data_IF_511908449806
#
_entry.id   IF_511908449806
#
_cell.length_a   1.000
_cell.length_b   1.000
_cell.length_c   1.000
_cell.angle_alpha   90.00
_cell.angle_beta   90.00
_cell.angle_gamma   90.00
#
_symmetry.space_group_name_H-M   'P 1'
#
loop_
_entity.id
_entity.type
_entity.pdbx_description
1 polymer ?
#
# COMPACT_ATOMS: atom_id res chain seq x y z
N UNK A 1 -58.83 -28.51 -0.54
CA UNK A 1 -58.07 -28.01 -0.74
C UNK A 1 -58.22 -26.40 -1.09
N UNK A 2 -57.96 -25.66 -0.38
CA UNK A 2 -57.17 -24.87 0.07
C UNK A 2 -57.34 -23.52 -0.45
N UNK A 3 -57.46 -22.39 0.47
CA UNK A 3 -57.65 -22.12 1.66
C UNK A 3 -56.13 -21.16 1.98
N UNK A 4 -55.09 -20.79 1.67
CA UNK A 4 -53.87 -20.01 1.67
C UNK A 4 -54.45 -18.84 2.16
N UNK A 5 -54.52 -18.39 3.35
CA UNK A 5 -54.42 -17.63 4.02
C UNK A 5 -53.02 -17.14 4.23
N UNK A 6 -52.54 -15.97 3.59
CA UNK A 6 -51.60 -15.08 3.88
C UNK A 6 -51.45 -14.16 5.07
N UNK A 7 -51.02 -15.29 5.90
CA UNK A 7 -50.64 -14.15 7.18
C UNK A 7 -49.26 -13.08 7.21
N UNK A 8 -49.92 -11.79 6.96
CA UNK A 8 -48.89 -10.57 7.37
C UNK A 8 -48.13 -10.48 8.66
N UNK A 9 -47.33 -11.32 8.57
CA UNK A 9 -46.64 -11.10 10.27
C UNK A 9 -45.68 -9.67 9.57
N UNK A 10 -45.82 -9.32 10.77
CA UNK A 10 -45.29 -7.66 11.19
C UNK A 10 -43.34 -8.26 11.71
N UNK A 11 -42.75 -8.12 10.52
CA UNK A 11 -41.30 -8.07 10.62
C UNK A 11 -40.36 -7.07 10.99
N UNK A 12 -40.53 -6.08 12.22
CA UNK A 12 -40.04 -4.79 12.29
C UNK A 12 -38.52 -5.31 11.77
N UNK A 13 -38.02 -4.58 10.41
CA UNK A 13 -36.85 -4.70 10.38
C UNK A 13 -36.66 -2.85 10.50
N UNK A 14 -35.95 -2.80 11.87
CA UNK A 14 -35.35 -1.41 12.21
C UNK A 14 -33.85 -2.31 12.23
N UNK A 15 -33.66 -1.46 11.09
CA UNK A 15 -32.20 -1.40 10.51
C UNK A 15 -31.61 -0.26 11.51
N UNK A 16 -31.14 -0.43 12.71
CA UNK A 16 -30.93 0.72 13.44
C UNK A 16 -29.31 1.40 13.02
N UNK A 17 -29.49 1.96 12.02
CA UNK A 17 -28.29 2.91 11.67
C UNK A 17 -27.76 4.21 12.10
N UNK A 18 -27.32 3.85 13.16
CA UNK A 18 -27.23 4.87 14.18
C UNK A 18 -26.55 4.49 15.45
N UNK A 19 -24.84 4.07 15.11
CA UNK A 19 -23.92 4.20 16.09
C UNK A 19 -22.82 3.59 16.00
N UNK A 20 -21.99 3.68 14.34
CA UNK A 20 -21.00 3.25 13.94
C UNK A 20 -19.68 4.11 14.61
N UNK A 21 -18.77 3.93 14.71
CA UNK A 21 -17.72 4.71 15.26
C UNK A 21 -17.75 5.70 13.81
N UNK A 22 -18.10 7.45 13.93
CA UNK A 22 -17.80 8.75 13.13
C UNK A 22 -16.36 7.82 12.29
N UNK A 23 -16.80 7.86 10.95
CA UNK A 23 -15.18 8.27 10.35
C UNK A 23 -14.60 9.43 10.11
N UNK A 24 -13.99 9.13 11.69
CA UNK A 24 -12.73 10.31 12.03
C UNK A 24 -11.43 9.82 11.75
N UNK A 25 -10.95 10.20 10.58
CA UNK A 25 -9.41 9.82 10.44
C UNK A 25 -8.41 9.49 11.48
N UNK A 26 -8.46 10.19 12.96
CA UNK A 26 -8.07 10.15 14.21
C UNK A 26 -8.36 8.49 14.53
N UNK A 27 -9.87 7.68 14.17
CA UNK A 27 -9.88 6.80 15.09
C UNK A 27 -8.97 5.62 14.05
N UNK A 28 -8.51 5.64 12.78
CA UNK A 28 -7.43 5.47 12.15
C UNK A 28 -6.21 4.74 12.91
N UNK A 29 -5.53 6.01 13.31
CA UNK A 29 -4.66 5.70 13.74
C UNK A 29 -4.20 5.46 15.29
N UNK A 30 -5.27 5.56 15.80
CA UNK A 30 -5.73 5.16 17.31
C UNK A 30 -5.46 3.77 17.15
N UNK A 31 -5.85 2.71 16.54
CA UNK A 31 -6.28 1.47 16.22
C UNK A 31 -4.74 1.02 15.47
N UNK A 32 -3.76 1.55 15.29
CA UNK A 32 -2.37 1.16 14.95
C UNK A 32 -1.86 1.21 15.79
N UNK A 33 -1.70 2.33 16.87
CA UNK A 33 -1.38 2.18 17.78
C UNK A 33 -1.19 0.89 18.91
N UNK A 34 -2.66 1.13 18.88
CA UNK A 34 -3.40 -0.16 19.78
C UNK A 34 -2.96 -1.78 19.46
N UNK A 35 -2.57 -1.97 18.32
CA UNK A 35 -2.31 -3.01 17.68
C UNK A 35 -0.71 -3.29 18.05
N UNK A 36 0.02 -2.12 18.28
CA UNK A 36 1.55 -2.36 18.43
C UNK A 36 1.89 -2.22 19.79
N UNK A 37 0.91 -2.16 20.92
CA UNK A 37 0.83 -2.64 22.32
C UNK A 37 0.53 -4.04 22.48
N UNK A 38 -0.29 -5.22 21.88
CA UNK A 38 -0.35 -6.06 22.22
C UNK A 38 0.91 -7.55 21.50
N UNK A 39 1.74 -6.73 21.03
CA UNK A 39 2.38 -7.35 20.52
C UNK A 39 3.80 -7.49 21.31
N UNK A 40 3.76 -6.88 22.12
CA UNK A 40 4.95 -6.20 22.93
C UNK A 40 4.87 -7.57 24.62
N UNK A 41 4.04 -7.74 25.13
CA UNK A 41 3.44 -8.86 25.98
C UNK A 41 3.39 -10.12 25.89
N UNK A 42 4.10 -10.62 25.34
CA UNK A 42 4.72 -12.66 25.61
C UNK A 42 5.57 -12.54 26.37
N UNK A 43 5.53 -12.35 27.84
CA UNK A 43 6.68 -12.65 28.95
C UNK A 43 6.23 -14.17 28.70
N UNK A 44 7.60 -15.16 28.62
CA UNK A 44 7.26 -16.24 29.15
C UNK A 44 8.94 -16.63 29.61
N UNK A 45 8.92 -16.94 31.05
CA UNK A 45 9.44 -16.98 32.36
C UNK A 45 11.04 -18.16 31.82
N UNK A 46 11.99 -17.84 33.12
CA UNK A 46 12.88 -19.01 33.57
C UNK A 46 12.15 -20.24 33.37
N UNK A 47 12.66 -20.64 32.31
CA UNK A 47 13.00 -22.15 32.07
C UNK A 47 13.35 -22.65 30.59
N UNK A 48 14.33 -22.24 30.04
CA UNK A 48 14.64 -22.31 28.50
C UNK A 48 14.95 -24.04 27.98
N UNK A 49 13.71 -23.88 26.80
CA UNK A 49 14.13 -24.74 25.76
C UNK A 49 13.43 -24.57 24.49
N UNK A 50 13.59 -24.56 23.63
CA UNK A 50 12.59 -24.19 22.52
C UNK A 50 12.15 -25.72 21.64
N UNK A 51 11.23 -26.12 21.70
CA UNK A 51 10.54 -26.98 21.15
C UNK A 51 10.50 -26.63 19.44
N UNK A 52 11.47 -27.01 18.40
CA UNK A 52 11.45 -27.14 17.11
C UNK A 52 11.79 -28.71 16.68
N UNK A 53 11.55 -29.44 16.25
CA UNK A 53 11.95 -30.83 16.49
C UNK A 53 12.28 -30.74 14.88
N UNK A 54 13.57 -31.48 15.51
CA UNK A 54 14.95 -32.29 14.39
C UNK A 54 14.26 -33.35 13.68
N UNK A 55 14.04 -33.17 12.58
CA UNK A 55 14.30 -34.78 12.21
C UNK A 55 15.91 -34.72 11.26
N UNK A 56 16.95 -35.83 11.34
CA UNK A 56 18.10 -36.16 11.29
C UNK A 56 17.83 -36.98 10.01
N UNK A 57 18.72 -36.63 8.54
CA UNK A 57 18.76 -38.22 8.08
C UNK A 57 20.28 -36.80 7.24
N UNK A 58 21.26 -37.72 7.05
CA UNK A 58 22.61 -37.53 6.35
C UNK A 58 22.30 -38.46 5.10
N UNK A 59 23.28 -38.61 4.22
CA UNK A 59 24.67 -38.26 4.21
C UNK A 59 24.91 -38.16 2.67
N UNK A 60 25.72 -38.14 2.54
CA UNK A 60 27.00 -36.91 1.20
C UNK A 60 27.25 -37.02 -0.11
N UNK A 61 26.93 -36.69 -0.87
CA UNK A 61 27.64 -36.62 -2.69
C UNK A 61 27.67 -35.75 -3.10
N UNK A 62 28.88 -34.94 -3.41
CA UNK A 62 29.18 -33.92 -4.03
C UNK A 62 29.23 -34.62 -5.91
N UNK A 63 29.07 -33.23 -6.22
CA UNK A 63 29.23 -32.90 -7.99
C UNK A 63 29.72 -31.52 -8.24
N UNK A 64 30.94 -30.85 -8.18
CA UNK A 64 31.24 -29.55 -8.70
C UNK A 64 30.42 -29.58 -9.76
N UNK A 65 29.05 -29.15 -10.32
CA UNK A 65 29.00 -28.16 -11.36
C UNK A 65 28.96 -26.59 -11.45
N UNK A 66 30.01 -26.04 -11.65
CA UNK A 66 29.82 -24.34 -12.17
C UNK A 66 28.70 -24.80 -13.21
N UNK A 67 27.80 -24.04 -12.67
CA UNK A 67 26.62 -23.60 -14.09
C UNK A 67 26.31 -22.33 -13.97
N UNK A 68 27.61 -21.54 -14.88
CA UNK A 68 27.27 -20.04 -15.41
C UNK A 68 25.95 -20.02 -15.68
N UNK A 69 24.93 -18.96 -14.66
CA UNK A 69 24.06 -18.82 -15.05
C UNK A 69 24.10 -17.16 -15.93
N UNK A 70 23.75 -17.50 -16.73
CA UNK A 70 24.02 -16.49 -18.40
C UNK A 70 22.83 -15.33 -17.99
N UNK A 71 22.73 -14.55 -17.43
CA UNK A 71 22.04 -13.24 -17.80
C UNK A 71 21.20 -12.88 -18.92
N UNK A 72 20.20 -13.69 -19.50
CA UNK A 72 19.21 -13.76 -20.40
C UNK A 72 18.38 -12.50 -20.22
N UNK A 73 18.51 -11.45 -20.81
CA UNK A 73 17.75 -10.16 -20.30
C UNK A 73 16.56 -10.31 -21.32
N UNK A 74 15.22 -10.71 -20.71
CA UNK A 74 14.04 -10.75 -21.39
C UNK A 74 12.99 -9.97 -20.74
N UNK A 75 12.87 -8.31 -21.14
CA UNK A 75 12.32 -6.80 -20.15
C UNK A 75 10.94 -7.73 -20.75
N UNK A 76 9.75 -8.52 -20.50
CA UNK A 76 8.89 -8.50 -21.23
C UNK A 76 7.90 -7.50 -20.82
N UNK A 77 7.74 -6.18 -21.29
CA UNK A 77 6.75 -5.11 -20.87
C UNK A 77 5.87 -5.17 -21.76
N UNK A 78 4.93 -5.91 -20.47
CA UNK A 78 3.78 -6.34 -20.57
C UNK A 78 2.89 -4.59 -20.25
N UNK A 79 2.92 -3.97 -21.46
CA UNK A 79 1.83 -2.90 -21.87
C UNK A 79 0.61 -3.21 -22.46
N UNK A 80 -0.31 -3.34 -21.41
CA UNK A 80 -1.63 -2.96 -21.95
C UNK A 80 -2.06 -1.85 -22.22
N UNK A 81 -2.37 -1.42 -23.15
CA UNK A 81 -3.03 0.30 -24.01
C UNK A 81 -2.57 0.33 -25.55
N UNK A 82 -3.54 -0.34 -26.05
CA UNK A 82 -3.74 -0.31 -27.31
C UNK A 82 -3.94 1.15 -27.71
N UNK A 83 -3.08 2.33 -28.48
CA UNK A 83 -2.96 3.36 -29.47
C UNK A 83 -3.30 4.84 -28.66
N UNK A 84 -2.28 5.01 -28.82
CA UNK A 84 -1.91 6.38 -29.69
C UNK A 84 -0.27 7.01 -29.82
N UNK A 85 0.37 6.72 -31.34
CA UNK A 85 1.80 7.32 -31.48
C UNK A 85 1.65 8.22 -31.83
N UNK A 86 1.62 9.58 -30.90
CA UNK A 86 1.56 11.15 -31.14
C UNK A 86 2.28 11.41 -29.96
N UNK A 87 2.63 12.44 -30.17
CA UNK A 87 3.49 12.99 -28.90
C UNK A 87 2.40 13.84 -28.08
N UNK A 88 1.95 12.84 -27.28
CA UNK A 88 1.21 13.67 -26.24
C UNK A 88 1.40 14.57 -25.66
N UNK A 89 0.10 15.65 -26.06
CA UNK A 89 0.80 17.02 -25.59
C UNK A 89 0.26 17.23 -24.12
N UNK A 90 0.94 18.20 -23.23
CA UNK A 90 0.70 18.42 -22.08
C UNK A 90 -0.70 19.97 -22.43
N UNK A 91 -1.79 19.31 -21.21
CA UNK A 91 -2.62 20.75 -21.31
C UNK A 91 -2.23 21.46 -20.25
N UNK A 92 -2.75 22.75 -21.64
CA UNK A 92 -2.42 24.37 -21.38
C UNK A 92 -2.93 24.60 -20.05
N UNK A 93 -4.30 24.03 -19.64
CA UNK A 93 -4.84 24.59 -18.46
C UNK A 93 -5.20 23.30 -17.97
N UNK A 94 -4.70 22.98 -16.32
CA UNK A 94 -5.37 21.70 -15.66
C UNK A 94 -6.54 22.09 -15.21
N UNK A 95 -7.42 20.91 -15.70
CA UNK A 95 -8.62 20.58 -15.11
C UNK A 95 -9.14 19.61 -14.08
N UNK A 96 -8.05 18.38 -13.89
CA UNK A 96 -8.38 17.93 -12.85
C UNK A 96 -8.22 18.30 -11.14
N UNK A 97 -8.76 17.46 -10.41
CA UNK A 97 -8.93 17.80 -9.13
C UNK A 97 -7.75 18.69 -8.02
N UNK A 98 -7.22 19.21 -7.09
CA UNK A 98 -6.30 19.55 -7.13
C UNK A 98 -5.73 19.15 -5.49
N UNK A 99 -6.70 17.76 -5.36
CA UNK A 99 -6.70 16.63 -4.49
C UNK A 99 -5.55 15.55 -5.00
N UNK A 100 -5.27 14.89 -3.68
CA UNK A 100 -4.35 13.98 -4.15
C UNK A 100 -5.60 12.41 -3.21
N UNK A 101 -5.26 11.56 -5.14
CA UNK A 101 -6.89 10.98 -4.83
C UNK A 101 -5.93 9.12 -4.10
N UNK A 102 -6.96 8.55 -3.11
CA UNK A 102 -6.49 7.10 -2.61
C UNK A 102 -5.47 6.36 -3.20
N UNK A 103 -5.67 6.26 -4.43
CA UNK A 103 -4.51 5.51 -5.39
C UNK A 103 -3.64 6.07 -5.69
N UNK A 104 -3.19 7.30 -6.12
CA UNK A 104 -2.10 8.11 -6.11
C UNK A 104 -1.42 8.33 -4.64
N UNK A 105 -1.60 8.63 -3.56
CA UNK A 105 -1.39 8.02 -2.33
C UNK A 105 -0.70 6.82 -2.61
N UNK A 106 -1.72 6.05 -2.06
CA UNK A 106 -0.89 4.43 -2.46
C UNK A 106 0.44 4.10 -3.09
N UNK A 107 -0.08 4.81 -4.25
CA UNK A 107 1.20 4.72 -5.17
C UNK A 107 2.48 5.13 -4.62
N UNK A 108 2.45 6.56 -4.54
CA UNK A 108 3.01 7.43 -4.00
C UNK A 108 4.45 6.88 -2.78
N UNK A 109 3.46 6.63 -1.54
CA UNK A 109 4.16 5.71 -0.54
C UNK A 109 4.63 4.58 -0.83
N UNK A 110 4.01 3.54 -2.19
CA UNK A 110 4.91 2.61 -2.05
C UNK A 110 5.76 2.75 -2.88
N UNK A 111 6.18 3.53 -3.77
CA UNK A 111 6.91 3.98 -4.82
C UNK A 111 8.50 4.56 -3.99
N UNK A 112 7.65 5.16 -2.77
CA UNK A 112 9.04 5.75 -2.26
C UNK A 112 9.34 5.49 -1.07
N UNK A 113 8.62 4.27 -0.11
CA UNK A 113 9.14 3.36 0.78
C UNK A 113 10.31 2.38 0.13
N UNK A 114 9.71 1.96 -1.19
CA UNK A 114 10.72 1.38 -1.81
C UNK A 114 12.03 1.53 -1.99
N UNK A 115 12.14 3.12 -3.00
CA UNK A 115 13.55 3.72 -3.03
C UNK A 115 14.01 3.86 -1.42
N UNK A 116 13.16 4.12 -0.59
CA UNK A 116 13.98 3.72 0.89
C UNK A 116 14.12 2.84 1.12
N UNK A 117 14.11 1.46 0.83
CA UNK A 117 14.75 0.14 1.16
C UNK A 117 15.57 0.28 0.58
N UNK A 118 16.20 0.40 -0.36
CA UNK A 118 17.09 0.82 -1.64
C UNK A 118 17.76 1.52 -1.33
N UNK A 119 18.36 2.08 -0.02
CA UNK A 119 18.91 3.08 0.59
C UNK A 119 19.23 4.56 -0.66
N UNK A 120 17.79 5.12 -0.72
CA UNK A 120 17.81 6.42 -1.35
C UNK A 120 17.86 7.45 -0.22
N UNK A 121 18.10 8.36 -0.58
CA UNK A 121 18.21 9.10 0.30
C UNK A 121 17.16 9.64 0.55
N UNK A 122 16.92 10.16 2.10
CA UNK A 122 15.75 10.34 2.80
C UNK A 122 15.92 11.76 3.08
N UNK A 123 14.59 12.89 2.88
CA UNK A 123 14.49 14.38 2.92
C UNK A 123 13.84 14.94 4.01
N UNK A 124 13.55 13.98 4.99
CA UNK A 124 13.23 14.32 6.84
C UNK A 124 13.98 14.13 7.68
N UNK A 125 14.18 14.89 8.66
CA UNK A 125 14.67 14.23 9.80
C UNK A 125 14.08 13.04 10.65
N UNK A 126 14.82 11.84 10.74
CA UNK A 126 14.42 10.59 11.47
C UNK A 126 14.28 10.38 13.07
N UNK A 127 13.20 10.16 13.53
CA UNK A 127 12.76 10.38 15.11
C UNK A 127 13.30 8.85 15.84
N UNK A 128 13.46 8.23 14.66
CA UNK A 128 13.82 6.81 15.41
C UNK A 128 13.13 5.95 14.38
N UNK A 129 12.66 6.16 13.49
CA UNK A 129 11.43 5.48 12.16
C UNK A 129 13.12 5.06 11.96
N UNK A 130 12.27 3.37 11.61
CA UNK A 130 13.29 2.58 10.96
C UNK A 130 12.67 1.78 9.81
N UNK A 131 11.01 1.81 10.11
CA UNK A 131 10.51 1.08 8.86
C UNK A 131 10.16 2.50 7.93
N UNK A 132 10.76 1.63 6.34
CA UNK A 132 10.09 2.77 4.95
C UNK A 132 8.69 2.93 5.02
N UNK A 133 7.91 2.54 4.78
CA UNK A 133 7.01 3.08 4.66
C UNK A 133 6.39 4.34 5.77
N UNK A 134 6.78 4.33 7.25
CA UNK A 134 6.96 4.99 8.23
C UNK A 134 7.63 6.41 7.51
N UNK A 135 8.81 6.16 7.36
CA UNK A 135 9.49 6.79 6.81
C UNK A 135 8.99 8.07 5.52
N UNK A 136 8.37 7.16 4.46
CA UNK A 136 7.98 7.67 3.60
C UNK A 136 6.43 8.66 3.83
N UNK A 137 5.53 7.76 4.70
CA UNK A 137 4.31 8.57 5.21
C UNK A 137 4.84 10.25 5.65
N UNK A 138 5.55 9.71 6.25
CA UNK A 138 6.47 11.18 7.20
C UNK A 138 7.37 12.41 5.91
N UNK A 139 7.64 11.72 4.85
CA UNK A 139 7.60 12.64 3.72
C UNK A 139 6.51 13.08 2.95
N UNK A 140 5.56 12.52 3.08
CA UNK A 140 4.50 13.03 2.66
C UNK A 140 4.04 14.13 3.24
N UNK A 141 3.79 13.39 4.39
CA UNK A 141 2.96 14.86 5.58
C UNK A 141 3.99 15.99 5.86
N UNK A 142 4.97 16.05 5.73
CA UNK A 142 5.96 17.54 5.06
C UNK A 142 6.06 18.14 3.73
N UNK A 143 5.19 17.49 2.72
CA UNK A 143 5.44 17.34 1.27
C UNK A 143 7.06 17.44 0.79
N UNK A 144 7.55 16.35 0.94
CA UNK A 144 9.34 16.73 0.29
C UNK A 144 9.18 15.28 -0.26
N UNK A 145 8.60 14.65 -0.71
CA UNK A 145 8.30 13.70 -1.67
C UNK A 145 8.57 13.96 -3.12
N UNK A 146 9.64 13.93 -3.75
CA UNK A 146 10.43 14.73 -5.15
C UNK A 146 9.94 13.61 -6.21
N UNK A 147 8.57 13.53 -6.32
CA UNK A 147 7.84 13.21 -7.37
C UNK A 147 7.02 13.90 -8.27
N UNK A 148 6.65 13.72 -9.08
CA UNK A 148 5.56 13.85 -10.22
C UNK A 148 4.21 12.90 -10.43
N UNK A 149 3.23 13.42 -10.41
CA UNK A 149 1.77 12.32 -10.97
C UNK A 149 1.70 12.94 -12.17
N UNK A 150 1.35 12.12 -13.10
CA UNK A 150 1.04 12.48 -14.34
C UNK A 150 -0.30 11.49 -14.80
N UNK A 151 -1.15 12.96 -14.68
CA UNK A 151 -2.66 12.53 -15.11
C UNK A 151 -2.77 12.29 -16.39
N UNK A 152 -3.21 11.04 -16.89
CA UNK A 152 -3.99 11.08 -18.40
C UNK A 152 -5.45 11.10 -18.45
N UNK A 153 -5.48 12.06 -19.18
CA UNK A 153 -7.17 12.28 -20.22
C UNK A 153 -7.49 11.22 -21.14
N UNK A 154 -8.76 11.15 -21.06
CA UNK A 154 -9.57 10.13 -21.93
C UNK A 154 -9.16 10.76 -23.45
N UNK A 155 -8.57 11.62 -23.83
CA UNK A 155 -8.37 12.20 -25.04
C UNK A 155 -6.98 11.84 -25.46
N UNK A 156 -6.35 11.11 -24.37
CA UNK A 156 -4.70 11.14 -24.61
C UNK A 156 -3.76 12.13 -24.25
N UNK A 157 -4.38 13.39 -23.86
CA UNK A 157 -3.79 14.34 -22.86
C UNK A 157 -2.97 14.38 -21.73
N UNK A 158 -2.30 15.18 -21.04
CA UNK A 158 -2.26 14.76 -19.55
C UNK A 158 -1.76 16.22 -19.05
N UNK A 159 -1.97 15.82 -18.11
CA UNK A 159 -1.56 17.01 -16.59
C UNK A 159 -0.41 16.64 -15.73
N UNK A 160 0.67 17.19 -15.56
CA UNK A 160 1.58 17.01 -14.92
C UNK A 160 1.30 17.55 -13.39
N UNK A 161 1.68 17.07 -12.34
CA UNK A 161 1.25 17.49 -10.93
C UNK A 161 1.91 17.06 -9.89
N UNK A 162 2.95 18.22 -9.36
CA UNK A 162 4.04 17.59 -8.52
C UNK A 162 2.98 17.19 -6.37
N UNK A 163 3.90 16.02 -6.54
CA UNK A 163 3.24 15.28 -5.06
C UNK A 163 3.13 16.50 -3.77
N UNK A 164 3.98 17.76 -4.33
CA UNK A 164 3.95 18.91 -2.85
C UNK A 164 3.05 19.41 -3.31
N UNK A 165 2.31 20.14 -4.68
CA UNK A 165 1.18 20.52 -4.53
C UNK A 165 -0.04 19.97 -4.54
N UNK A 166 -0.26 18.95 -4.33
CA UNK A 166 -1.00 18.63 -4.26
C UNK A 166 -1.73 18.32 -2.39
N UNK A 167 -3.15 18.22 -2.39
CA UNK A 167 -3.87 18.37 -1.18
C UNK A 167 -4.16 16.68 -0.89
N UNK A 168 -3.55 16.86 0.36
CA UNK A 168 -3.88 15.47 1.06
C UNK A 168 -4.58 15.93 2.49
N UNK A 169 -5.52 15.52 2.27
CA UNK A 169 -6.55 15.28 3.18
C UNK A 169 -5.97 14.00 3.98
#
# INVERSE_FOLDING_TARGET
MSDDGYDGGRGGDDYDYESGPGFNDAAFDEQYDLLNDENQNQEVGEDGMPVNGEVSHGDPNGVDQDQEMANGEEQQQNAVGAGITGERQPNKVRVTTPYLTKYERARILGTRALQISMNAPVLVPLDGETDALQIAIKELSQRKIPLIIRRYLPDGSFEDWSVSELISD
#
